data_IF_921166732760
#
_entry.id   IF_921166732760
#
_cell.length_a   1.000
_cell.length_b   1.000
_cell.length_c   1.000
_cell.angle_alpha   90.00
_cell.angle_beta   90.00
_cell.angle_gamma   90.00
#
_symmetry.space_group_name_H-M   'P 1'
#
loop_
_entity.id
_entity.type
_entity.pdbx_description
1 polymer ?
#
# COMPACT_ATOMS: atom_id res chain seq x y z
N UNK A 1 8.02 21.77 -46.93
CA UNK A 1 8.20 20.34 -46.43
C UNK A 1 9.69 20.36 -46.13
N UNK A 2 10.07 20.16 -45.22
CA UNK A 2 11.26 20.03 -44.57
C UNK A 2 11.84 18.60 -45.19
N UNK A 3 13.45 18.79 -45.79
CA UNK A 3 14.05 17.51 -46.33
C UNK A 3 15.32 17.01 -45.96
N UNK A 4 15.32 15.89 -45.67
CA UNK A 4 17.05 15.07 -45.07
C UNK A 4 17.75 14.74 -46.23
N UNK A 5 19.22 14.92 -45.79
CA UNK A 5 20.25 14.22 -46.09
C UNK A 5 20.99 14.12 -45.10
N UNK A 6 21.90 12.73 -45.51
CA UNK A 6 23.09 12.14 -44.55
C UNK A 6 24.29 13.06 -44.75
N UNK A 7 24.83 13.43 -43.57
CA UNK A 7 25.77 14.38 -43.43
C UNK A 7 27.31 13.98 -42.82
N UNK A 8 28.53 13.30 -43.10
CA UNK A 8 29.20 13.16 -42.80
C UNK A 8 30.22 14.81 -42.19
N UNK A 9 30.26 15.38 -41.10
CA UNK A 9 30.62 16.32 -39.94
C UNK A 9 32.08 16.11 -40.15
N UNK A 10 33.22 16.25 -41.06
CA UNK A 10 34.48 16.32 -41.15
C UNK A 10 35.19 17.69 -40.99
N UNK A 11 34.61 18.72 -40.23
CA UNK A 11 35.42 19.70 -39.88
C UNK A 11 36.01 19.48 -38.91
N UNK A 12 37.35 20.12 -38.67
CA UNK A 12 38.25 20.10 -37.94
C UNK A 12 38.90 18.69 -37.49
N UNK A 13 38.49 17.68 -38.69
CA UNK A 13 39.31 16.04 -38.86
C UNK A 13 40.29 15.82 -39.74
N UNK A 14 41.17 14.59 -39.65
CA UNK A 14 42.03 14.92 -41.15
C UNK A 14 41.01 13.95 -41.38
N UNK A 15 41.56 13.12 -42.75
CA UNK A 15 40.75 12.87 -43.72
C UNK A 15 40.64 10.60 -43.00
N UNK A 16 41.56 10.09 -41.77
CA UNK A 16 41.47 9.12 -41.22
C UNK A 16 40.80 9.34 -40.19
N UNK A 17 40.66 10.47 -39.68
CA UNK A 17 39.89 10.77 -38.25
C UNK A 17 38.54 9.92 -38.42
N UNK A 18 37.77 9.12 -37.26
CA UNK A 18 36.68 9.07 -36.88
C UNK A 18 35.53 10.16 -37.18
N UNK A 19 35.20 10.95 -38.50
CA UNK A 19 33.49 12.15 -38.15
C UNK A 19 32.49 11.41 -37.42
N UNK A 20 31.72 12.05 -37.44
CA UNK A 20 30.12 11.43 -36.64
C UNK A 20 29.20 11.92 -38.32
N UNK A 21 28.66 11.00 -38.32
CA UNK A 21 27.42 11.30 -39.14
C UNK A 21 26.17 11.60 -38.70
N UNK A 22 25.52 12.39 -39.51
CA UNK A 22 24.63 13.54 -38.73
C UNK A 22 23.63 13.19 -40.21
N UNK A 23 22.06 13.22 -39.69
CA UNK A 23 20.79 13.94 -40.73
C UNK A 23 21.16 15.16 -40.72
N UNK A 24 20.72 16.04 -41.89
CA UNK A 24 20.87 17.21 -41.89
C UNK A 24 19.50 17.38 -42.38
N UNK A 25 18.41 18.27 -41.39
CA UNK A 25 17.39 18.74 -41.51
C UNK A 25 17.11 20.09 -42.00
N UNK A 26 16.52 20.01 -43.35
CA UNK A 26 16.97 21.61 -44.50
C UNK A 26 15.17 21.72 -44.11
N UNK A 27 14.52 22.99 -44.13
CA UNK A 27 13.34 23.58 -44.23
C UNK A 27 13.61 25.02 -44.48
N UNK A 28 12.82 25.48 -45.51
CA UNK A 28 12.97 27.24 -45.64
C UNK A 28 14.87 27.63 -45.90
N UNK A 29 15.62 27.13 -46.54
CA UNK A 29 16.87 27.48 -46.41
C UNK A 29 17.65 27.45 -45.39
N UNK A 30 17.35 27.36 -44.42
CA UNK A 30 18.10 26.68 -42.83
C UNK A 30 18.21 25.01 -42.93
N UNK A 31 19.37 24.88 -42.06
CA UNK A 31 19.71 23.48 -41.63
C UNK A 31 20.11 23.47 -40.71
N UNK A 32 19.84 22.24 -39.91
CA UNK A 32 20.02 21.57 -38.49
C UNK A 32 20.19 20.61 -38.57
N UNK A 33 20.90 19.67 -37.69
CA UNK A 33 21.33 18.76 -37.53
C UNK A 33 20.98 17.45 -36.58
N UNK A 34 20.79 15.97 -36.50
CA UNK A 34 20.68 15.09 -35.66
C UNK A 34 21.80 14.01 -35.71
N UNK A 35 22.40 13.45 -34.62
CA UNK A 35 23.63 12.70 -34.71
C UNK A 35 22.53 11.57 -34.58
N UNK A 36 23.56 10.52 -35.51
CA UNK A 36 23.01 9.01 -35.40
C UNK A 36 23.53 8.01 -34.65
N UNK A 37 24.59 8.60 -33.86
CA UNK A 37 25.61 7.99 -33.20
C UNK A 37 26.87 7.24 -33.39
N UNK A 38 26.89 7.38 -35.11
CA UNK A 38 27.87 6.90 -35.84
C UNK A 38 29.05 7.54 -36.01
N UNK A 39 30.15 7.06 -35.94
CA UNK A 39 31.84 7.58 -36.75
C UNK A 39 32.15 7.22 -37.39
N UNK A 40 32.83 7.41 -38.91
CA UNK A 40 33.15 6.61 -39.72
C UNK A 40 34.96 7.98 -40.09
N UNK A 41 35.51 7.68 -40.57
CA UNK A 41 36.72 8.39 -41.17
C UNK A 41 35.62 8.59 -42.56
N UNK A 42 36.77 9.63 -43.29
CA UNK A 42 36.06 10.27 -44.87
C UNK A 42 36.14 8.85 -46.03
N UNK A 43 37.25 8.28 -45.30
CA UNK A 43 37.67 7.09 -46.92
C UNK A 43 36.75 5.99 -46.47
N UNK A 44 35.55 5.71 -45.23
CA UNK A 44 34.54 4.73 -45.53
C UNK A 44 32.93 5.41 -46.08
N UNK A 45 33.17 6.81 -46.62
CA UNK A 45 32.00 7.35 -46.69
C UNK A 45 31.81 8.17 -47.92
N UNK A 46 30.80 7.82 -48.82
CA UNK A 46 30.48 7.81 -49.91
C UNK A 46 29.37 9.35 -50.01
N UNK A 47 29.75 10.32 -50.42
CA UNK A 47 28.75 11.32 -49.65
C UNK A 47 28.02 12.31 -51.22
N UNK A 48 28.10 10.86 -52.19
CA UNK A 48 27.81 11.52 -53.69
C UNK A 48 26.20 10.40 -53.12
N UNK A 49 26.43 9.27 -53.16
CA UNK A 49 25.78 8.22 -52.96
C UNK A 49 24.97 8.12 -51.74
N UNK A 50 25.46 8.85 -50.61
CA UNK A 50 25.49 8.54 -49.41
C UNK A 50 25.09 7.14 -48.12
N UNK A 51 26.45 6.39 -48.64
CA UNK A 51 26.50 5.08 -48.36
C UNK A 51 27.92 5.06 -47.73
N UNK A 52 28.42 4.06 -47.46
CA UNK A 52 28.91 4.05 -46.39
C UNK A 52 30.20 2.41 -47.27
N UNK A 53 31.06 2.66 -47.54
CA UNK A 53 31.93 1.97 -48.24
C UNK A 53 33.31 1.49 -47.74
N UNK A 54 34.05 0.57 -47.87
CA UNK A 54 34.89 -0.10 -47.65
C UNK A 54 35.31 0.20 -45.69
N UNK A 55 34.10 -0.46 -45.06
CA UNK A 55 33.88 -0.53 -43.83
C UNK A 55 33.91 -1.87 -43.53
N UNK A 56 34.17 -2.22 -42.13
CA UNK A 56 33.84 -3.88 -41.89
C UNK A 56 32.17 -3.65 -41.54
N UNK A 57 31.32 -5.17 -41.58
CA UNK A 57 30.41 -5.05 -41.43
C UNK A 57 29.51 -3.71 -42.26
N UNK A 58 29.97 -3.11 -43.35
CA UNK A 58 29.14 -2.20 -44.76
C UNK A 58 27.93 -2.37 -44.67
N UNK A 59 27.70 -3.72 -44.90
CA UNK A 59 26.17 -3.47 -45.23
C UNK A 59 25.03 -3.72 -43.96
N UNK A 60 25.61 -3.97 -42.46
CA UNK A 60 24.87 -4.14 -41.23
C UNK A 60 24.78 -2.46 -40.97
N UNK A 61 26.02 -1.70 -41.01
CA UNK A 61 26.14 -0.67 -40.87
C UNK A 61 25.33 0.41 -41.68
N UNK A 62 25.23 0.21 -42.81
CA UNK A 62 24.24 1.13 -43.97
C UNK A 62 22.81 0.99 -43.64
N UNK A 63 22.98 -0.80 -43.29
CA UNK A 63 21.18 -0.90 -42.72
C UNK A 63 20.87 -0.11 -41.75
N UNK A 64 21.85 -0.03 -40.59
CA UNK A 64 21.17 0.77 -39.12
C UNK A 64 20.78 2.43 -39.61
N UNK A 65 22.35 2.87 -40.15
CA UNK A 65 21.49 4.17 -40.88
C UNK A 65 20.66 4.70 -41.80
N UNK A 66 20.45 3.97 -42.20
CA UNK A 66 19.07 4.07 -43.12
C UNK A 66 17.54 3.40 -42.37
N UNK A 67 17.86 2.77 -41.36
CA UNK A 67 16.53 2.30 -40.79
C UNK A 67 16.47 3.98 -39.92
N UNK A 68 17.64 4.13 -39.37
CA UNK A 68 17.23 5.51 -38.55
C UNK A 68 16.95 6.30 -39.02
N UNK A 69 17.71 6.84 -40.42
CA UNK A 69 17.45 8.07 -41.21
C UNK A 69 15.49 7.77 -41.46
N UNK A 70 15.18 6.54 -41.91
CA UNK A 70 13.87 6.29 -42.41
C UNK A 70 12.92 6.64 -40.85
N UNK A 71 13.09 6.14 -39.61
CA UNK A 71 12.55 6.65 -38.81
C UNK A 71 12.71 8.13 -38.55
N UNK A 72 13.75 8.98 -39.11
CA UNK A 72 13.51 10.86 -38.98
C UNK A 72 12.57 10.77 -40.28
N UNK A 73 12.80 10.31 -41.37
CA UNK A 73 11.99 10.87 -42.66
C UNK A 73 10.35 10.88 -42.18
N UNK A 74 10.17 9.56 -41.43
CA UNK A 74 8.59 9.17 -41.27
C UNK A 74 8.12 9.82 -40.07
N UNK A 75 8.95 10.32 -39.08
CA UNK A 75 8.53 11.46 -38.36
C UNK A 75 8.20 12.81 -38.53
N UNK A 76 9.02 13.27 -40.06
CA UNK A 76 8.82 14.63 -40.35
C UNK A 76 7.34 14.38 -41.64
N UNK A 77 7.33 13.51 -42.05
CA UNK A 77 6.04 13.02 -42.99
C UNK A 77 4.59 12.87 -41.77
N UNK A 78 4.90 12.11 -41.02
CA UNK A 78 3.94 12.20 -40.09
C UNK A 78 3.14 13.85 -39.68
N UNK A 79 4.78 14.10 -38.78
CA UNK A 79 4.01 15.59 -37.95
C UNK A 79 3.81 16.58 -39.02
N UNK A 80 4.39 16.31 -40.73
CA UNK A 80 4.16 17.56 -41.13
C UNK A 80 2.08 17.44 -41.36
N UNK A 81 1.97 16.39 -41.64
CA UNK A 81 0.84 15.79 -42.39
C UNK A 81 -0.46 16.12 -40.68
N UNK A 82 -0.31 16.03 -40.09
CA UNK A 82 -0.98 16.66 -38.83
C UNK A 82 -0.99 18.16 -38.49
N UNK A 83 -0.13 18.81 -39.62
CA UNK A 83 -0.02 19.92 -39.74
C UNK A 83 1.15 21.04 -38.06
N UNK A 84 1.80 20.14 -37.72
CA UNK A 84 2.35 20.30 -36.21
C UNK A 84 4.32 20.79 -36.50
N UNK A 85 4.19 20.74 -37.97
CA UNK A 85 5.58 21.41 -38.37
C UNK A 85 5.04 22.83 -38.88
N UNK A 86 3.78 23.36 -38.97
CA UNK A 86 3.47 24.42 -39.66
C UNK A 86 4.28 25.76 -38.85
N UNK A 87 4.87 26.76 -39.45
CA UNK A 87 5.68 27.86 -39.10
C UNK A 87 6.61 27.78 -37.68
N UNK A 88 7.31 26.37 -37.92
CA UNK A 88 8.49 25.89 -36.71
C UNK A 88 9.77 26.61 -37.46
N UNK A 89 10.58 27.15 -36.41
CA UNK A 89 12.04 27.41 -37.34
C UNK A 89 12.53 25.61 -37.32
N UNK A 90 13.77 25.79 -38.29
CA UNK A 90 14.55 24.71 -38.47
C UNK A 90 14.78 23.80 -36.73
N UNK A 91 15.18 24.53 -35.68
CA UNK A 91 15.77 23.93 -34.40
C UNK A 91 14.43 23.48 -33.98
N UNK A 92 13.42 23.85 -34.04
CA UNK A 92 11.81 23.56 -33.40
C UNK A 92 11.81 22.46 -33.75
N UNK A 93 11.88 22.21 -35.29
CA UNK A 93 11.51 21.02 -36.06
C UNK A 93 12.49 20.00 -35.78
N UNK A 94 13.80 20.12 -35.15
CA UNK A 94 14.62 18.87 -34.58
C UNK A 94 13.75 18.77 -33.59
N UNK A 95 13.65 19.37 -32.51
CA UNK A 95 12.94 19.37 -31.08
C UNK A 95 11.86 18.30 -31.11
N UNK A 96 11.13 18.63 -31.94
CA UNK A 96 9.83 17.59 -31.86
C UNK A 96 10.01 16.61 -32.72
N UNK A 97 11.04 16.49 -33.90
CA UNK A 97 11.26 15.11 -34.50
C UNK A 97 11.99 14.21 -33.53
N UNK A 98 12.92 14.70 -32.42
CA UNK A 98 13.54 14.00 -31.48
C UNK A 98 12.86 13.48 -30.72
N UNK A 99 11.59 14.40 -30.27
CA UNK A 99 10.24 14.56 -29.21
C UNK A 99 9.58 13.20 -29.84
N UNK A 100 9.56 13.46 -30.89
CA UNK A 100 8.68 11.81 -31.88
C UNK A 100 9.10 10.71 -32.06
N UNK A 101 10.79 10.61 -32.11
CA UNK A 101 11.24 9.69 -32.11
C UNK A 101 11.74 9.04 -30.76
N UNK A 102 11.98 9.82 -29.87
CA UNK A 102 12.21 9.53 -28.56
C UNK A 102 11.45 10.43 -27.80
N UNK A 103 10.21 10.11 -27.28
CA UNK A 103 9.10 10.57 -27.06
C UNK A 103 10.07 10.63 -25.66
N UNK A 104 10.16 11.28 -24.97
CA UNK A 104 10.56 11.21 -23.62
C UNK A 104 9.43 11.59 -22.24
N UNK A 105 9.59 10.51 -22.38
CA UNK A 105 8.61 10.11 -20.98
C UNK A 105 8.45 11.50 -20.20
N UNK A 106 7.13 12.16 -20.06
CA UNK A 106 7.26 13.61 -19.27
C UNK A 106 7.25 12.85 -17.83
N UNK A 107 7.88 13.47 -16.92
CA UNK A 107 8.41 13.09 -15.90
C UNK A 107 7.02 12.94 -14.95
N UNK A 108 5.96 13.27 -15.66
CA UNK A 108 5.20 13.16 -14.49
C UNK A 108 4.35 12.20 -15.03
N UNK A 109 4.72 11.05 -15.82
CA UNK A 109 4.14 9.96 -16.33
C UNK A 109 5.41 9.06 -16.31
N UNK A 110 6.16 9.25 -15.48
CA UNK A 110 7.14 8.21 -14.96
C UNK A 110 6.36 7.60 -13.99
N UNK A 111 6.65 6.08 -13.47
CA UNK A 111 6.28 4.92 -13.11
C UNK A 111 6.23 6.04 -11.71
N UNK A 112 6.87 6.02 -10.93
CA UNK A 112 7.39 6.68 -9.48
C UNK A 112 6.61 8.04 -9.29
N UNK A 113 6.75 9.40 -10.15
CA UNK A 113 5.93 9.92 -10.69
C UNK A 113 4.39 9.79 -10.05
N UNK A 114 3.97 9.03 -10.82
CA UNK A 114 2.49 8.66 -10.96
C UNK A 114 1.68 7.68 -9.52
N UNK A 115 3.03 7.20 -9.42
CA UNK A 115 3.01 6.22 -7.81
C UNK A 115 2.65 7.24 -6.76
N UNK A 116 3.65 8.54 -6.47
CA UNK A 116 3.52 9.22 -5.50
C UNK A 116 2.19 10.28 -5.76
N UNK A 117 2.00 10.80 -6.91
CA UNK A 117 0.81 11.50 -7.01
C UNK A 117 -0.59 10.17 -6.67
N UNK A 118 -0.65 9.09 -7.31
CA UNK A 118 -1.78 8.28 -7.03
C UNK A 118 -1.76 7.63 -5.43
N UNK A 119 -0.83 7.84 -4.88
CA UNK A 119 -0.46 7.63 -3.27
C UNK A 119 -1.08 9.08 -2.16
N UNK A 120 -0.78 10.25 -3.10
CA UNK A 120 -1.38 11.14 -2.05
C UNK A 120 -2.62 11.35 -2.74
N UNK A 121 -3.18 11.16 -3.33
CA UNK A 121 -4.57 11.23 -4.04
C UNK A 121 -5.64 10.38 -3.16
N UNK A 122 -5.18 9.80 -2.33
CA UNK A 122 -5.87 8.94 -1.34
C UNK A 122 -6.47 9.82 -0.32
N UNK A 123 -7.71 9.35 0.36
CA UNK A 123 -8.58 9.88 1.08
C UNK A 123 -8.08 9.95 2.84
N UNK A 124 -7.90 8.37 2.82
CA UNK A 124 -7.18 7.86 3.98
C UNK A 124 -6.00 7.96 4.61
N UNK A 125 -5.84 8.94 5.61
CA UNK A 125 -3.97 9.53 5.99
C UNK A 125 -3.29 7.72 5.82
N UNK A 126 -4.03 6.74 6.74
CA UNK A 126 -3.04 5.57 6.66
C UNK A 126 -3.09 4.59 5.41
N UNK A 127 -3.94 4.75 4.67
CA UNK A 127 -3.91 4.57 3.17
C UNK A 127 -2.62 5.44 2.32
N UNK A 128 -2.24 6.77 2.40
CA UNK A 128 -1.18 7.24 1.84
C UNK A 128 0.68 6.81 2.64
N UNK A 129 0.03 6.51 4.06
CA UNK A 129 1.15 6.11 4.78
C UNK A 129 1.92 4.56 3.64
N UNK A 130 1.08 4.05 4.11
CA UNK A 130 0.76 2.37 3.18
C UNK A 130 1.97 3.00 1.88
N UNK A 131 1.31 3.72 0.89
CA UNK A 131 1.80 4.24 -1.02
C UNK A 131 2.99 5.13 -0.01
N UNK A 132 3.54 5.70 0.64
CA UNK A 132 4.53 6.12 1.19
C UNK A 132 5.58 4.83 1.26
N UNK A 133 5.07 4.24 2.25
CA UNK A 133 6.40 3.47 2.59
C UNK A 133 6.32 2.37 1.33
N UNK A 134 5.28 2.01 0.94
CA UNK A 134 6.11 0.91 -1.17
C UNK A 134 6.84 2.04 -1.45
N UNK A 135 6.18 3.23 -1.85
CA UNK A 135 7.18 4.11 -2.53
C UNK A 135 8.89 3.78 -2.25
N UNK A 136 9.24 3.97 -1.19
CA UNK A 136 10.44 4.10 -0.14
C UNK A 136 11.14 2.70 -0.52
N UNK A 137 10.30 1.65 -0.64
CA UNK A 137 10.79 0.37 -0.51
C UNK A 137 11.20 0.25 -2.72
N UNK A 138 10.72 0.37 -2.93
CA UNK A 138 10.69 0.64 -4.98
C UNK A 138 12.09 1.60 -4.61
N UNK A 139 12.29 2.76 -3.93
CA UNK A 139 13.76 3.62 -4.47
C UNK A 139 14.95 2.86 -3.75
N UNK A 140 14.94 2.21 -2.00
CA UNK A 140 15.48 1.01 -1.95
C UNK A 140 15.82 -0.04 -3.10
N UNK A 141 14.90 -0.62 -3.55
CA UNK A 141 15.14 -1.70 -4.33
C UNK A 141 15.56 -1.86 -5.44
N UNK A 142 15.67 0.01 -6.38
CA UNK A 142 15.81 -0.23 -7.74
C UNK A 142 16.23 1.25 -7.56
N UNK A 143 18.16 1.21 -7.74
CA UNK A 143 18.63 2.48 -7.77
C UNK A 143 18.03 3.78 -8.98
N UNK A 144 17.38 3.42 -10.19
CA UNK A 144 16.99 3.74 -11.05
C UNK A 144 15.74 3.96 -11.52
N UNK A 145 14.79 3.76 -10.03
CA UNK A 145 13.49 4.23 -10.12
C UNK A 145 13.07 5.24 -10.61
N UNK A 146 13.40 6.54 -9.89
CA UNK A 146 13.25 7.89 -10.75
C UNK A 146 12.88 8.00 -12.23
N UNK A 147 13.28 7.12 -13.24
CA UNK A 147 13.92 6.59 -14.44
C UNK A 147 12.62 6.07 -15.19
N UNK A 148 12.54 5.03 -14.09
CA UNK A 148 11.61 3.81 -14.99
C UNK A 148 9.90 4.24 -15.53
N UNK A 149 9.88 4.13 -17.07
CA UNK A 149 8.85 3.69 -17.58
C UNK A 149 8.10 2.56 -17.18
N UNK A 150 6.72 2.79 -17.57
CA UNK A 150 5.99 1.44 -16.90
C UNK A 150 6.36 -0.18 -17.88
N UNK A 151 6.57 0.35 -18.91
CA UNK A 151 7.13 -0.77 -19.44
C UNK A 151 8.40 -1.81 -19.27
N UNK A 152 9.19 -1.02 -18.20
CA UNK A 152 10.26 -1.34 -18.01
C UNK A 152 9.93 -2.05 -16.51
N UNK A 153 8.55 -2.38 -15.90
CA UNK A 153 8.63 -3.20 -14.63
C UNK A 153 8.07 -4.11 -15.52
N UNK A 154 8.69 -5.10 -16.05
CA UNK A 154 8.35 -6.50 -16.04
C UNK A 154 8.03 -7.27 -14.67
N UNK A 155 7.47 -8.56 -15.39
CA UNK A 155 7.12 -10.01 -14.34
C UNK A 155 8.40 -10.20 -13.24
N UNK A 156 9.73 -9.91 -14.29
CA UNK A 156 11.29 -10.35 -13.59
C UNK A 156 11.68 -9.37 -12.32
N UNK A 157 11.01 -8.34 -13.28
CA UNK A 157 10.98 -6.73 -12.06
C UNK A 157 10.48 -6.94 -10.63
N UNK A 158 9.07 -7.73 -11.11
CA UNK A 158 8.58 -7.94 -9.78
C UNK A 158 8.10 -9.05 -8.65
N UNK A 159 8.96 -9.92 -9.54
CA UNK A 159 9.68 -11.14 -8.66
C UNK A 159 10.83 -10.51 -8.29
N UNK A 160 11.89 -10.27 -8.79
CA UNK A 160 12.59 -9.53 -7.96
C UNK A 160 12.75 -8.33 -7.14
N UNK A 161 11.80 -7.57 -7.26
CA UNK A 161 11.32 -6.73 -5.58
C UNK A 161 10.70 -7.71 -4.65
N UNK A 162 9.97 -8.84 -5.23
CA UNK A 162 9.10 -9.25 -3.79
C UNK A 162 10.17 -10.42 -3.21
N UNK A 163 11.24 -10.90 -4.08
CA UNK A 163 12.56 -11.39 -3.09
C UNK A 163 12.75 -10.35 -2.40
N UNK A 164 13.96 -9.09 -2.71
CA UNK A 164 13.78 -8.11 -1.99
C UNK A 164 13.18 -7.86 -0.66
N UNK A 165 12.15 -7.92 -0.90
CA UNK A 165 11.11 -7.39 0.43
C UNK A 165 11.12 -9.21 1.04
N UNK A 166 11.07 -9.96 0.45
CA UNK A 166 11.60 -11.27 1.25
C UNK A 166 12.89 -11.42 1.93
N UNK A 167 13.89 -10.81 1.59
CA UNK A 167 15.00 -10.60 2.16
C UNK A 167 15.47 -9.37 3.38
N UNK A 168 14.12 -8.68 3.24
CA UNK A 168 14.30 -7.91 4.16
C UNK A 168 13.22 -8.18 5.73
N UNK A 169 12.65 -9.47 5.83
CA UNK A 169 12.10 -10.23 6.39
C UNK A 169 10.87 -9.96 6.65
N UNK A 170 10.19 -9.10 5.59
CA UNK A 170 8.92 -9.26 5.19
C UNK A 170 8.00 -10.49 4.89
N UNK A 171 7.03 -10.80 5.88
CA UNK A 171 6.17 -12.10 5.65
C UNK A 171 5.24 -11.93 4.01
N UNK A 172 4.74 -13.01 3.94
CA UNK A 172 4.13 -13.25 2.46
C UNK A 172 3.10 -11.65 2.22
N UNK A 173 1.89 -11.73 3.70
CA UNK A 173 0.72 -11.05 3.43
C UNK A 173 1.31 -9.13 3.15
N UNK A 174 2.50 -9.41 4.14
CA UNK A 174 3.24 -7.96 4.09
C UNK A 174 3.63 -7.70 3.06
N UNK A 175 4.04 -8.69 1.87
CA UNK A 175 5.03 -8.12 0.68
C UNK A 175 3.65 -7.35 -0.56
N UNK A 176 2.45 -8.84 -0.02
CA UNK A 176 1.58 -8.97 -0.98
C UNK A 176 0.56 -7.17 -0.81
N UNK A 177 0.98 -6.59 0.57
CA UNK A 177 0.51 -5.01 0.45
C UNK A 177 1.16 -4.20 -0.56
N UNK A 178 2.72 -4.26 -0.91
CA UNK A 178 3.14 -3.26 -1.40
C UNK A 178 2.78 -3.98 -2.99
N UNK A 179 3.16 -4.80 -3.31
CA UNK A 179 2.70 -5.51 -4.34
C UNK A 179 0.93 -4.95 -5.40
N UNK A 180 0.17 -5.42 -4.70
CA UNK A 180 -1.01 -4.53 -4.41
C UNK A 180 -0.99 -3.20 -4.73
N UNK A 181 -0.67 -2.65 -4.03
CA UNK A 181 -0.06 -0.69 -4.15
C UNK A 181 0.34 -0.22 -6.02
N UNK A 182 1.68 -1.53 -6.24
CA UNK A 182 1.76 -1.44 -7.29
C UNK A 182 0.81 -1.78 -8.68
N UNK A 183 0.42 -2.57 -8.34
CA UNK A 183 -1.50 -3.10 -9.09
C UNK A 183 -1.85 -2.21 -9.22
N UNK A 184 -2.56 -1.10 -8.28
CA UNK A 184 -3.67 -0.33 -8.58
C UNK A 184 -2.83 0.63 -8.99
N UNK A 185 -1.59 1.28 -9.11
CA UNK A 185 -1.06 2.64 -9.91
C UNK A 185 -0.94 2.12 -11.56
N UNK A 186 -0.76 0.62 -11.52
CA UNK A 186 -0.79 -0.03 -12.80
C UNK A 186 -2.34 -0.04 -13.79
N UNK A 187 -3.16 0.22 -12.70
CA UNK A 187 -4.73 0.33 -13.25
C UNK A 187 -5.13 1.15 -13.61
N UNK A 188 -4.66 2.63 -12.63
CA UNK A 188 -4.85 4.31 -12.58
C UNK A 188 -4.42 4.34 -14.03
N UNK A 189 -2.94 3.82 -14.68
CA UNK A 189 -1.80 4.21 -15.13
C UNK A 189 -2.87 3.95 -16.99
N UNK A 190 -3.36 2.86 -16.89
CA UNK A 190 -4.26 1.95 -18.33
C UNK A 190 -5.38 2.75 -17.96
N UNK A 191 -5.98 2.87 -16.85
CA UNK A 191 -7.54 3.52 -17.30
C UNK A 191 -7.57 5.17 -17.33
N UNK A 192 -6.12 6.00 -17.38
CA UNK A 192 -5.70 7.30 -18.01
C UNK A 192 -4.90 6.86 -19.28
N UNK A 193 -4.78 5.89 -19.72
CA UNK A 193 -4.17 5.88 -20.98
C UNK A 193 -2.54 6.47 -21.59
N UNK A 194 -1.82 5.84 -19.94
CA UNK A 194 -0.70 6.38 -20.21
C UNK A 194 0.14 5.14 -20.33
N UNK A 195 -0.26 4.13 -20.31
CA UNK A 195 0.25 2.60 -20.49
C UNK A 195 -0.60 1.38 -21.34
N UNK A 196 -0.51 1.00 -21.81
CA UNK A 196 -1.04 -0.40 -22.55
C UNK A 196 -0.65 -1.55 -21.56
N UNK A 197 0.89 -1.38 -21.09
CA UNK A 197 1.60 -2.53 -20.76
C UNK A 197 1.00 -3.03 -18.95
N UNK A 198 1.35 -4.59 -18.76
CA UNK A 198 0.41 -4.85 -17.58
C UNK A 198 1.23 -6.25 -17.49
N UNK A 199 2.24 -6.23 -16.22
CA UNK A 199 2.92 -7.42 -15.61
C UNK A 199 1.91 -7.83 -14.99
N UNK A 200 1.10 -7.49 -14.09
CA UNK A 200 0.59 -8.36 -13.37
C UNK A 200 -0.28 -9.29 -13.44
N UNK A 201 -0.95 -9.33 -14.97
CA UNK A 201 -1.63 -10.34 -15.52
C UNK A 201 -1.05 -11.90 -15.13
N UNK A 202 -1.16 -12.55 -14.32
CA UNK A 202 -1.46 -13.80 -13.52
C UNK A 202 -0.08 -13.87 -12.79
N UNK A 203 0.23 -12.63 -12.03
CA UNK A 203 1.21 -12.66 -11.35
C UNK A 203 0.60 -12.46 -9.72
N UNK A 204 0.97 -13.71 -8.69
CA UNK A 204 0.54 -14.43 -7.48
C UNK A 204 0.58 -13.40 -6.46
N UNK A 205 -0.58 -12.77 -6.27
CA UNK A 205 -0.85 -12.09 -4.86
C UNK A 205 -1.28 -12.37 -4.39
N UNK A 206 -1.81 -13.72 -4.13
CA UNK A 206 -2.56 -14.79 -3.35
C UNK A 206 -2.19 -14.20 -1.56
N UNK A 207 -3.08 -14.27 -0.66
CA UNK A 207 -2.80 -13.87 0.64
C UNK A 207 -2.84 -15.16 1.14
N UNK A 208 -1.77 -15.70 1.88
CA UNK A 208 -1.44 -16.90 2.90
C UNK A 208 -2.51 -16.67 4.29
N UNK A 209 -2.77 -17.93 4.51
CA UNK A 209 -3.47 -18.16 5.56
C UNK A 209 -2.47 -17.79 7.04
N UNK A 210 -3.28 -17.08 7.84
CA UNK A 210 -2.74 -16.74 9.03
C UNK A 210 -3.34 -17.57 10.44
N UNK A 211 -2.02 -17.84 11.23
CA UNK A 211 -2.92 -18.88 12.36
C UNK A 211 -4.25 -18.22 12.82
N UNK A 212 -5.03 -18.63 13.60
CA UNK A 212 -6.21 -17.48 14.69
C UNK A 212 -6.07 -17.45 15.60
N UNK A 213 -6.24 -15.87 15.10
CA UNK A 213 -6.17 -14.83 16.61
C UNK A 213 -7.67 -14.98 17.45
N UNK A 214 -7.78 -16.01 17.82
CA UNK A 214 -9.26 -16.13 18.80
C UNK A 214 -8.69 -16.95 19.75
N UNK A 215 -9.11 -16.53 21.04
CA UNK A 215 -9.19 -16.99 22.36
C UNK A 215 -10.34 -18.29 22.29
N UNK A 216 -9.84 -20.03 22.97
CA UNK A 216 -11.18 -20.97 23.19
C UNK A 216 -11.63 -19.81 24.71
N UNK A 217 -13.03 -20.58 24.90
CA UNK A 217 -13.77 -20.20 25.62
C UNK A 217 -13.10 -20.28 27.04
N UNK A 218 -12.56 -21.00 27.43
CA UNK A 218 -11.62 -21.52 28.57
C UNK A 218 -10.24 -20.39 28.96
N UNK A 219 -9.62 -20.17 27.46
CA UNK A 219 -9.05 -19.38 28.09
C UNK A 219 -9.81 -17.58 27.99
N UNK A 220 -10.59 -17.69 27.13
CA UNK A 220 -11.30 -16.07 27.93
C UNK A 220 -11.56 -16.16 28.86
N UNK A 221 -12.57 -17.41 29.77
CA UNK A 221 -12.68 -17.65 30.76
C UNK A 221 -11.35 -17.32 31.35
N UNK A 222 -10.59 -17.74 31.58
CA UNK A 222 -9.09 -17.27 32.20
C UNK A 222 -8.75 -16.14 32.26
N UNK A 223 -8.75 -15.47 31.03
CA UNK A 223 -8.28 -14.03 31.04
C UNK A 223 -9.08 -13.20 32.05
N UNK A 224 -10.70 -13.72 31.61
CA UNK A 224 -11.34 -12.41 32.47
C UNK A 224 -11.17 -12.50 34.12
N UNK A 225 -11.24 -13.85 34.36
CA UNK A 225 -11.19 -14.37 35.71
C UNK A 225 -9.99 -14.25 36.55
N UNK A 226 -8.21 -14.02 36.10
CA UNK A 226 -7.23 -14.21 36.51
C UNK A 226 -6.84 -12.72 37.13
N UNK A 227 -6.59 -12.96 38.44
CA UNK A 227 -6.02 -11.83 38.96
C UNK A 227 -4.62 -10.60 38.64
N UNK A 228 -5.20 -9.42 37.93
CA UNK A 228 -4.23 -8.58 37.16
C UNK A 228 -3.41 -7.91 38.34
N UNK A 229 -2.57 -6.94 37.83
CA UNK A 229 -1.62 -6.34 38.49
C UNK A 229 -2.69 -4.99 38.32
N UNK A 230 -2.71 -3.71 39.02
CA UNK A 230 -3.66 -2.77 39.54
C UNK A 230 -3.27 -2.06 38.20
N UNK A 231 -1.86 -1.44 37.45
CA UNK A 231 -2.15 -1.06 36.30
C UNK A 231 -2.34 -1.79 35.36
N UNK A 232 -2.54 -2.82 34.94
CA UNK A 232 -2.91 -3.81 33.69
C UNK A 232 -4.86 -4.05 33.95
N UNK A 233 -5.48 -3.60 34.75
CA UNK A 233 -6.60 -3.65 35.18
C UNK A 233 -7.36 -3.03 34.09
N UNK A 234 -7.25 -1.59 33.65
CA UNK A 234 -8.03 -0.47 33.01
C UNK A 234 -7.84 -1.29 31.22
N UNK A 235 -6.40 -1.97 31.32
CA UNK A 235 -6.46 -2.58 30.04
C UNK A 235 -7.48 -4.11 29.89
N UNK A 236 -7.39 -4.86 30.88
CA UNK A 236 -8.00 -5.83 30.88
C UNK A 236 -9.70 -5.35 30.62
N UNK A 237 -9.88 -4.56 31.72
CA UNK A 237 -11.09 -4.10 31.43
C UNK A 237 -11.62 -3.45 29.58
N UNK A 238 -10.68 -3.02 29.39
CA UNK A 238 -10.76 -2.19 27.78
C UNK A 238 -10.87 -3.51 26.80
N UNK A 239 -10.42 -4.79 27.23
CA UNK A 239 -10.42 -5.82 26.83
C UNK A 239 -11.91 -6.26 26.28
N UNK A 240 -12.50 -6.22 27.92
CA UNK A 240 -13.94 -7.24 28.02
C UNK A 240 -14.66 -6.09 27.67
N UNK A 241 -14.35 -4.56 27.54
CA UNK A 241 -15.61 -3.77 26.37
C UNK A 241 -15.82 -4.13 25.26
N UNK A 242 -14.70 -3.79 24.92
CA UNK A 242 -14.11 -3.84 23.47
C UNK A 242 -14.89 -5.64 22.83
N UNK A 243 -14.99 -6.67 23.77
CA UNK A 243 -15.67 -7.85 23.20
C UNK A 243 -17.14 -7.84 23.82
N UNK A 244 -17.35 -7.12 25.33
CA UNK A 244 -18.92 -7.46 25.49
C UNK A 244 -19.74 -6.56 24.21
N UNK A 245 -18.83 -5.17 23.50
CA UNK A 245 -19.61 -4.80 22.30
C UNK A 245 -19.36 -5.32 20.80
N UNK A 246 -19.48 -6.49 20.72
CA UNK A 246 -19.48 -7.27 19.30
C UNK A 246 -18.27 -7.06 18.98
N UNK A 247 -16.88 -6.87 19.66
CA UNK A 247 -15.41 -6.34 18.95
C UNK A 247 -15.27 -5.32 18.75
N UNK A 248 -15.78 -4.69 18.69
CA UNK A 248 -16.29 -2.76 18.16
C UNK A 248 -14.30 -2.03 18.17
N UNK A 249 -14.37 -1.76 16.89
CA UNK A 249 -12.69 -0.97 16.62
C UNK A 249 -12.24 0.04 17.74
N UNK A 250 -11.18 -0.59 18.04
CA UNK A 250 -10.40 0.81 18.69
C UNK A 250 -10.84 2.18 18.54
N UNK A 251 -10.59 2.50 17.16
CA UNK A 251 -11.07 3.86 16.88
C UNK A 251 -12.35 3.89 16.92
N UNK A 252 -13.15 3.26 16.80
CA UNK A 252 -14.84 3.63 16.85
C UNK A 252 -14.91 3.77 18.65
N UNK A 253 -14.55 3.09 19.41
CA UNK A 253 -14.29 2.89 20.75
C UNK A 253 -14.42 4.17 21.37
N UNK A 254 -12.76 4.53 21.34
CA UNK A 254 -12.10 5.84 21.55
C UNK A 254 -12.24 7.03 21.04
N UNK A 255 -13.55 7.19 19.90
CA UNK A 255 -14.03 8.53 19.58
C UNK A 255 -16.01 8.44 20.00
N UNK A 256 -16.38 7.47 20.25
CA UNK A 256 -17.51 7.52 20.68
C UNK A 256 -17.65 8.84 22.12
N UNK A 257 -18.52 9.31 22.16
CA UNK A 257 -18.84 10.22 23.43
C UNK A 257 -20.57 9.93 23.63
N UNK A 258 -20.85 10.62 24.97
CA UNK A 258 -22.48 10.39 25.44
C UNK A 258 -23.67 10.40 24.54
N UNK A 259 -23.75 11.49 23.47
CA UNK A 259 -24.29 11.34 22.73
C UNK A 259 -24.48 10.26 21.19
N UNK A 260 -23.90 9.58 21.63
CA UNK A 260 -23.61 7.97 21.12
C UNK A 260 -24.46 6.92 21.43
N UNK A 261 -25.12 7.04 23.14
CA UNK A 261 -25.92 6.42 23.73
C UNK A 261 -27.32 6.79 23.54
N UNK A 262 -28.31 6.08 22.70
CA UNK A 262 -29.43 6.03 22.75
C UNK A 262 -30.22 4.87 23.05
N UNK A 263 -31.81 5.34 24.17
CA UNK A 263 -32.33 3.68 24.35
C UNK A 263 -31.76 2.57 24.69
N UNK A 264 -30.50 3.09 25.51
CA UNK A 264 -29.53 2.02 26.48
C UNK A 264 -29.15 1.22 24.82
N UNK A 265 -28.06 1.49 23.80
CA UNK A 265 -27.71 0.94 22.72
C UNK A 265 -26.78 2.46 22.55
N UNK A 266 -25.61 1.25 22.03
CA UNK A 266 -24.44 2.14 21.52
C UNK A 266 -24.66 2.70 19.54
N UNK A 267 -25.01 3.60 19.80
CA UNK A 267 -24.93 4.15 17.91
C UNK A 267 -23.77 4.54 17.36
N UNK A 268 -23.50 3.96 16.66
CA UNK A 268 -21.80 5.17 16.17
C UNK A 268 -22.16 4.42 14.38
N UNK A 269 -21.15 5.65 13.95
CA UNK A 269 -20.66 5.70 12.36
C UNK A 269 -19.78 4.99 11.95
N UNK A 270 -19.12 3.73 12.35
CA UNK A 270 -17.72 3.63 11.80
C UNK A 270 -16.78 4.05 10.60
N UNK A 271 -15.59 4.40 11.71
CA UNK A 271 -14.76 5.23 10.59
C UNK A 271 -13.96 4.73 9.58
N UNK A 272 -13.90 3.48 9.66
CA UNK A 272 -13.39 2.87 8.12
C UNK A 272 -14.20 2.74 7.02
N UNK A 273 -15.75 2.71 6.81
CA UNK A 273 -16.51 2.09 6.12
C UNK A 273 -17.55 2.93 6.42
N UNK A 274 -18.13 4.02 6.86
CA UNK A 274 -19.13 4.69 7.06
C UNK A 274 -20.57 4.47 7.35
N UNK A 275 -20.40 2.88 7.85
CA UNK A 275 -22.10 2.33 8.03
C UNK A 275 -21.90 2.54 9.61
N UNK A 276 -23.50 2.73 9.63
CA UNK A 276 -24.21 2.78 10.76
C UNK A 276 -24.50 1.36 11.55
N UNK A 277 -23.72 1.81 13.45
CA UNK A 277 -23.98 0.33 14.41
C UNK A 277 -24.72 1.19 14.89
N UNK A 278 -25.69 -0.03 15.71
CA UNK A 278 -26.28 0.03 16.69
C UNK A 278 -26.32 -1.04 17.80
N UNK A 279 -25.56 -1.37 18.85
CA UNK A 279 -25.09 -2.08 19.70
C UNK A 279 -26.11 -1.92 20.98
N UNK A 280 -26.53 -2.93 21.15
CA UNK A 280 -27.22 -2.73 23.21
C UNK A 280 -26.26 -2.94 23.99
N UNK A 281 -26.33 -2.23 24.97
CA UNK A 281 -25.27 -2.03 25.88
C UNK A 281 -25.56 -2.79 27.07
N UNK A 282 -25.24 -3.75 27.25
CA UNK A 282 -25.17 -4.81 28.54
C UNK A 282 -25.11 -4.62 29.73
N UNK A 283 -25.40 -5.07 30.44
CA UNK A 283 -25.37 -4.85 31.94
C UNK A 283 -23.76 -4.64 32.70
N UNK A 284 -23.35 -6.00 31.96
CA UNK A 284 -21.96 -6.15 32.08
C UNK A 284 -20.59 -4.78 31.03
N UNK A 285 -21.16 -4.26 30.26
CA UNK A 285 -20.16 -2.98 29.47
C UNK A 285 -21.01 -1.94 30.10
N UNK A 286 -22.20 -1.94 30.72
CA UNK A 286 -22.44 -0.62 31.64
C UNK A 286 -21.65 0.03 32.62
N UNK A 287 -21.00 -1.12 33.52
CA UNK A 287 -20.12 -1.55 34.99
C UNK A 287 -18.98 -0.68 34.55
N UNK A 288 -18.42 -1.26 33.00
CA UNK A 288 -16.83 -0.63 32.96
C UNK A 288 -17.27 0.82 32.06
N UNK A 289 -18.35 0.96 31.58
CA UNK A 289 -18.04 2.39 31.22
C UNK A 289 -18.61 3.24 32.12
N UNK A 290 -19.28 3.15 33.12
CA UNK A 290 -19.70 3.40 34.28
C UNK A 290 -18.36 3.76 35.59
N UNK A 291 -17.75 2.69 35.18
CA UNK A 291 -16.20 2.73 35.67
C UNK A 291 -14.70 3.70 35.19
N UNK A 292 -14.78 3.69 33.45
CA UNK A 292 -14.07 4.78 33.33
C UNK A 292 -15.03 5.64 32.48
N UNK A 293 -16.17 6.32 33.16
CA UNK A 293 -16.90 7.80 32.57
C UNK A 293 -15.32 8.52 32.10
N UNK A 294 -15.33 9.08 30.67
CA UNK A 294 -14.67 9.93 30.39
C UNK A 294 -15.55 11.43 30.41
N UNK A 295 -14.91 12.63 30.48
CA UNK A 295 -15.66 13.93 30.82
C UNK A 295 -15.73 14.05 29.33
N UNK A 296 -15.15 13.96 27.92
CA UNK A 296 -15.61 14.25 26.84
C UNK A 296 -16.17 13.11 25.75
N UNK A 297 -15.41 11.49 26.48
CA UNK A 297 -15.51 10.45 25.69
C UNK A 297 -16.42 9.79 26.59
N UNK A 298 -17.20 9.00 25.92
CA UNK A 298 -17.55 7.70 26.90
C UNK A 298 -17.12 6.86 27.83
N UNK A 299 -15.94 6.63 27.21
CA UNK A 299 -14.84 6.35 28.24
C UNK A 299 -13.34 7.36 28.14
N UNK A 300 -13.16 7.30 29.36
CA UNK A 300 -11.79 8.10 29.60
C UNK A 300 -10.36 7.55 29.44
N UNK A 301 -10.36 6.27 28.42
CA UNK A 301 -8.75 5.37 28.26
C UNK A 301 -8.01 6.20 27.69
N UNK A 302 -8.51 7.67 26.66
CA UNK A 302 -7.54 8.14 25.86
C UNK A 302 -7.63 10.16 25.64
N UNK A 303 -8.39 10.18 26.96
CA UNK A 303 -8.63 11.77 27.17
C UNK A 303 -7.49 12.03 27.25
N UNK A 304 -6.51 11.78 28.23
CA UNK A 304 -5.02 12.47 28.29
C UNK A 304 -3.89 11.86 27.41
N UNK A 305 -4.45 11.54 26.29
CA UNK A 305 -3.40 11.36 25.29
C UNK A 305 -3.64 11.65 24.13
N UNK A 306 -2.57 12.00 23.28
CA UNK A 306 -2.45 12.47 21.77
C UNK A 306 -3.14 12.20 20.67
N UNK A 307 -3.07 10.26 20.86
CA UNK A 307 -4.07 9.89 20.05
C UNK A 307 -4.38 8.04 21.13
N UNK A 308 -5.70 7.94 20.16
CA UNK A 308 -5.75 6.40 20.49
C UNK A 308 -4.92 5.49 20.50
N UNK A 309 -3.80 5.26 19.49
CA UNK A 309 -2.97 4.79 18.99
C UNK A 309 -2.14 4.10 19.63
N UNK A 310 -1.67 5.45 20.78
CA UNK A 310 -0.74 5.50 21.80
C UNK A 310 -1.69 4.33 23.02
N UNK A 311 -2.59 4.67 23.42
CA UNK A 311 -3.32 4.08 24.70
C UNK A 311 -3.15 2.45 23.58
N UNK A 312 -3.92 1.93 22.45
CA UNK A 312 -3.78 0.37 22.21
C UNK A 312 -2.78 -0.04 21.94
N UNK A 313 -1.38 0.41 21.74
CA UNK A 313 -0.22 0.06 21.78
C UNK A 313 0.63 -0.45 23.25
N UNK A 314 0.19 0.79 24.55
CA UNK A 314 -0.02 0.26 25.90
C UNK A 314 -0.71 -0.51 26.18
N UNK A 315 -2.29 -0.38 25.83
CA UNK A 315 -3.20 -2.57 26.08
C UNK A 315 -1.92 -3.42 25.33
N UNK A 316 -1.92 -3.51 24.43
CA UNK A 316 -1.21 -4.93 23.55
C UNK A 316 0.04 -4.95 24.15
N UNK A 317 0.64 -4.33 25.08
CA UNK A 317 2.11 -4.47 25.76
C UNK A 317 1.71 -5.05 26.90
N UNK A 318 0.16 -4.26 27.89
CA UNK A 318 -0.09 -5.13 28.49
C UNK A 318 -0.56 -6.56 28.73
N UNK A 319 -1.54 -6.85 27.82
CA UNK A 319 -2.23 -7.90 27.21
C UNK A 319 -0.82 -9.17 27.43
N UNK A 320 0.45 -8.77 26.89
CA UNK A 320 1.54 -9.66 26.80
C UNK A 320 2.25 -9.78 27.68
N UNK A 321 1.72 -8.96 29.06
CA UNK A 321 2.49 -9.46 30.66
C UNK A 321 0.87 -10.20 31.75
N UNK A 322 -0.15 -9.89 31.16
CA UNK A 322 -0.99 -10.88 31.75
C UNK A 322 -0.57 -12.25 32.01
N UNK A 323 -0.41 -12.60 32.90
CA UNK A 323 0.10 -13.76 33.28
C UNK A 323 0.67 -14.12 34.90
N UNK A 324 1.82 -15.33 35.34
CA UNK A 324 2.19 -15.42 36.34
C UNK A 324 3.18 -14.79 36.70
N UNK A 325 3.42 -13.75 37.86
CA UNK A 325 4.27 -12.95 38.54
C UNK A 325 5.83 -13.90 39.01
N UNK A 326 6.78 -13.77 38.42
CA UNK A 326 8.13 -14.06 38.90
C UNK A 326 8.69 -12.94 39.47
N UNK A 327 9.63 -13.04 40.61
CA UNK A 327 10.48 -12.16 41.13
C UNK A 327 12.13 -13.00 40.72
N UNK A 328 12.84 -12.52 40.07
CA UNK A 328 14.08 -13.13 39.73
C UNK A 328 14.84 -12.32 40.28
N UNK A 329 16.12 -13.35 40.88
CA UNK A 329 16.89 -12.50 41.27
C UNK A 329 18.33 -11.95 40.68
N UNK A 330 18.85 -10.20 40.64
CA UNK A 330 19.86 -10.14 39.80
C UNK A 330 21.23 -10.33 40.08
N UNK A 331 21.14 -11.38 38.93
CA UNK A 331 22.62 -12.22 39.24
C UNK A 331 23.74 -11.22 38.87
N UNK A 332 23.59 -10.07 38.40
CA UNK A 332 24.65 -9.14 37.85
C UNK A 332 23.93 -7.67 38.47
N UNK A 333 24.73 -6.66 39.47
CA UNK A 333 24.67 -5.83 40.06
C UNK A 333 25.13 -4.71 38.84
N UNK A 334 24.62 -4.40 37.78
CA UNK A 334 24.81 -2.83 37.57
C UNK A 334 24.40 -1.47 38.07
N UNK A 335 24.80 -0.78 37.90
CA UNK A 335 25.20 1.00 38.62
C UNK A 335 23.23 1.44 38.81
N UNK A 336 22.62 1.34 37.86
CA UNK A 336 21.11 1.18 37.66
C UNK A 336 20.51 0.48 38.64
N UNK A 337 20.81 -0.96 39.28
CA UNK A 337 20.50 -1.77 39.59
C UNK A 337 20.47 -2.29 40.95
N UNK A 338 20.91 -1.45 41.72
CA UNK A 338 21.84 -1.61 42.71
C UNK A 338 20.91 -0.74 43.97
N UNK A 339 20.00 -0.94 43.96
CA UNK A 339 18.69 -0.30 44.78
C UNK A 339 17.54 -1.58 45.24
N UNK A 340 17.51 -2.59 43.72
CA UNK A 340 16.97 -3.62 43.93
C UNK A 340 17.86 -5.06 43.49
N UNK A 341 17.31 -5.78 44.99
CA UNK A 341 18.17 -7.57 44.36
C UNK A 341 17.06 -8.12 43.54
N UNK A 342 16.27 -7.94 43.22
CA UNK A 342 15.46 -8.59 41.90
C UNK A 342 15.11 -7.83 41.33
N UNK A 343 14.41 -8.10 39.71
CA UNK A 343 13.40 -7.76 38.84
C UNK A 343 12.21 -8.35 38.83
N UNK A 344 11.26 -7.66 38.11
CA UNK A 344 9.97 -8.83 37.83
C UNK A 344 9.70 -9.29 36.83
N UNK A 345 9.66 -10.16 36.37
CA UNK A 345 9.54 -11.17 34.95
C UNK A 345 8.02 -11.74 35.22
N UNK A 346 7.47 -11.37 33.81
CA UNK A 346 6.01 -12.12 33.17
C UNK A 346 6.16 -12.99 32.75
N UNK A 347 5.65 -13.92 33.26
CA UNK A 347 5.39 -15.23 32.11
C UNK A 347 3.86 -15.56 31.79
N UNK A 348 3.41 -14.80 30.34
CA UNK A 348 2.41 -14.66 30.22
C UNK A 348 1.52 -15.87 29.55
N UNK A 349 -0.18 -15.79 30.15
CA UNK A 349 -1.02 -17.05 29.52
C UNK A 349 -0.98 -17.06 28.06
N UNK A 350 -0.76 -15.81 27.43
CA UNK A 350 -1.33 -15.18 26.14
C UNK A 350 -0.42 -14.13 25.52
N UNK A 351 1.28 -15.12 24.81
CA UNK A 351 2.16 -13.72 24.63
C UNK A 351 2.06 -12.98 23.39
N UNK A 352 0.60 -13.59 22.26
CA UNK A 352 0.43 -13.13 21.01
C UNK A 352 -0.97 -12.37 21.54
N UNK A 353 -1.56 -12.03 22.37
CA UNK A 353 -2.51 -11.21 22.60
C UNK A 353 -2.22 -9.99 22.32
N UNK A 354 -3.44 -9.38 21.48
CA UNK A 354 -3.75 -8.11 21.19
C UNK A 354 -5.01 -7.55 21.58
N UNK A 355 -5.48 -6.65 21.24
CA UNK A 355 -6.95 -6.15 20.77
C UNK A 355 -7.70 -6.70 20.24
N UNK A 356 -7.46 -6.67 19.15
CA UNK A 356 -7.91 -7.87 17.81
C UNK A 356 -8.31 -8.99 17.96
N UNK A 357 -8.08 -9.59 19.39
CA UNK A 357 -8.20 -11.22 19.48
C UNK A 357 -9.71 -10.76 19.73
N UNK A 358 -10.15 -9.46 20.43
CA UNK A 358 -11.46 -9.34 21.27
C UNK A 358 -12.41 -9.98 20.16
N UNK A 359 -12.33 -9.11 19.05
CA UNK A 359 -13.29 -9.32 17.79
C UNK A 359 -13.22 -10.77 17.41
N UNK A 360 -11.93 -11.18 17.17
CA UNK A 360 -12.43 -12.84 16.34
C UNK A 360 -12.77 -13.66 17.09
N UNK A 361 -12.40 -13.31 18.97
CA UNK A 361 -12.59 -14.59 19.84
C UNK A 361 -14.67 -14.48 19.91
N UNK A 362 -14.90 -13.35 19.59
CA UNK A 362 -16.67 -13.08 20.15
C UNK A 362 -17.06 -14.20 18.55
N UNK A 363 -16.39 -13.61 17.28
CA UNK A 363 -17.06 -14.39 16.30
C UNK A 363 -16.62 -15.96 15.84
N UNK A 364 -15.59 -16.39 16.60
CA UNK A 364 -15.39 -17.70 16.69
C UNK A 364 -16.44 -18.21 17.90
N UNK A 365 -16.52 -17.43 19.03
CA UNK A 365 -17.32 -18.10 20.00
C UNK A 365 -18.60 -18.27 19.59
N UNK A 366 -19.32 -17.10 18.60
CA UNK A 366 -20.60 -17.10 18.28
C UNK A 366 -20.82 -18.26 17.37
N UNK A 367 -19.78 -18.55 16.24
CA UNK A 367 -20.28 -19.55 15.78
C UNK A 367 -20.32 -20.93 16.19
N UNK A 368 -19.05 -21.01 17.68
CA UNK A 368 -19.19 -22.22 17.41
C UNK A 368 -20.57 -22.61 18.79
N UNK A 369 -21.32 -21.73 18.79
CA UNK A 369 -23.01 -21.82 19.66
C UNK A 369 -23.96 -21.85 18.95
N UNK A 370 -23.56 -21.81 17.16
CA UNK A 370 -24.46 -22.13 16.12
C UNK A 370 -25.18 -21.01 15.80
N UNK A 371 -25.00 -19.53 16.19
CA UNK A 371 -24.81 -18.42 15.72
C UNK A 371 -24.59 -18.49 13.88
N UNK A 372 -26.00 -18.45 13.22
CA UNK A 372 -25.91 -18.41 11.82
C UNK A 372 -24.65 -17.42 11.04
N UNK A 373 -23.95 -17.59 10.48
CA UNK A 373 -22.88 -16.64 9.74
C UNK A 373 -23.05 -15.35 9.33
N UNK A 374 -24.40 -15.42 8.80
CA UNK A 374 -25.26 -14.05 8.19
C UNK A 374 -24.83 -12.96 9.27
N UNK A 375 -25.43 -13.80 10.64
CA UNK A 375 -25.71 -12.49 11.86
C UNK A 375 -24.33 -12.07 12.33
N UNK A 376 -23.61 -13.43 12.36
CA UNK A 376 -22.24 -12.97 12.81
C UNK A 376 -21.22 -12.08 11.52
N UNK A 377 -21.56 -11.82 10.80
CA UNK A 377 -20.91 -11.33 9.76
C UNK A 377 -21.72 -9.56 9.86
N UNK A 378 -23.15 -9.54 10.03
CA UNK A 378 -23.93 -8.35 9.65
C UNK A 378 -23.57 -7.48 11.05
N UNK A 379 -23.17 -8.51 12.67
CA UNK A 379 -22.81 -8.35 13.83
C UNK A 379 -21.39 -7.06 13.37
N UNK A 380 -20.55 -8.25 12.75
CA UNK A 380 -19.27 -7.45 12.81
C UNK A 380 -19.32 -6.00 11.21
N UNK A 381 -20.40 -5.86 10.92
CA UNK A 381 -20.36 -5.17 9.58
C UNK A 381 -19.32 -5.79 8.61
N UNK A 382 -19.77 -6.75 8.47
CA UNK A 382 -18.88 -7.31 6.54
C UNK A 382 -20.15 -7.38 5.85
N UNK A 383 -20.09 -7.16 4.70
CA UNK A 383 -20.89 -6.83 3.61
C UNK A 383 -20.76 -8.55 3.00
N UNK A 384 -22.20 -8.88 3.53
CA UNK A 384 -22.61 -10.40 3.00
C UNK A 384 -23.82 -9.77 1.40
N UNK A 385 -23.45 -10.37 0.53
CA UNK A 385 -24.53 -10.21 -0.45
C UNK A 385 -24.96 -8.99 -0.91
N UNK A 386 -26.21 -9.17 -1.84
CA UNK A 386 -26.45 -7.58 -2.74
C UNK A 386 -27.19 -6.99 -1.82
N UNK A 387 -26.36 -5.65 -1.95
CA UNK A 387 -27.36 -4.18 -1.41
C UNK A 387 -28.84 -4.02 -1.25
N UNK A 388 -29.53 -5.11 -1.95
CA UNK A 388 -30.44 -5.24 -1.84
C UNK A 388 -31.48 -5.12 -0.65
N UNK A 389 -30.89 -6.51 0.05
CA UNK A 389 -31.14 -6.26 1.74
C UNK A 389 -31.55 -5.64 2.36
N UNK A 390 -30.48 -4.30 2.50
CA UNK A 390 -30.68 -3.11 2.99
C UNK A 390 -32.20 -2.87 4.24
N UNK A 391 -32.79 -3.21 3.30
CA UNK A 391 -34.33 -2.43 3.74
C UNK A 391 -35.40 -3.33 4.76
N UNK A 392 -34.44 -4.65 5.49
CA UNK A 392 -35.32 -5.51 6.41
C UNK A 392 -33.93 -4.82 7.94
N UNK A 393 -34.07 -3.58 8.08
CA UNK A 393 -32.73 -3.11 9.06
C UNK A 393 -33.47 -4.10 10.55
N UNK A 394 -34.65 -3.32 10.48
CA UNK A 394 -35.22 -3.73 12.09
C UNK A 394 -35.13 -5.11 12.24
N UNK A 395 -35.30 -6.17 11.97
CA UNK A 395 -35.21 -7.41 12.40
C UNK A 395 -33.95 -8.02 12.51
N UNK A 396 -33.00 -7.60 11.82
CA UNK A 396 -31.31 -7.89 11.74
C UNK A 396 -31.13 -7.26 13.10
N UNK A 397 -31.09 -6.52 14.00
CA UNK A 397 -30.93 -5.57 14.80
C UNK A 397 -31.03 -6.60 15.98
N UNK A 398 -32.26 -6.97 15.94
CA UNK A 398 -32.51 -7.87 17.38
C UNK A 398 -31.74 -8.80 17.63
N UNK A 399 -32.14 -9.85 16.28
CA UNK A 399 -30.99 -10.74 15.86
C UNK A 399 -29.63 -10.67 16.41
N UNK A 400 -29.06 -9.45 16.02
CA UNK A 400 -27.49 -9.26 16.89
C UNK A 400 -27.63 -8.91 17.95
N UNK A 401 -28.74 -8.83 19.08
CA UNK A 401 -28.98 -8.01 20.50
C UNK A 401 -29.07 -9.08 20.77
N UNK A 402 -29.40 -10.54 20.17
CA UNK A 402 -29.65 -11.84 20.85
C UNK A 402 -28.91 -12.99 20.88
N UNK A 403 -28.01 -12.75 19.39
CA UNK A 403 -26.67 -13.14 19.08
C UNK A 403 -25.93 -12.97 20.55
N UNK A 404 -25.21 -11.32 20.61
CA UNK A 404 -24.68 -10.96 21.60
C UNK A 404 -25.03 -11.36 23.02
N UNK A 405 -26.03 -11.02 23.37
CA UNK A 405 -26.55 -11.65 24.70
C UNK A 405 -26.16 -13.24 24.87
N UNK A 406 -26.47 -14.12 24.16
CA UNK A 406 -26.27 -15.50 24.46
C UNK A 406 -24.72 -15.65 24.22
N UNK A 407 -24.11 -14.72 23.36
CA UNK A 407 -22.47 -15.09 23.69
C UNK A 407 -21.82 -14.92 25.36
N UNK A 408 -22.34 -13.56 25.72
CA UNK A 408 -22.18 -13.34 26.89
C UNK A 408 -22.84 -14.02 27.98
N UNK A 409 -23.88 -15.06 27.87
CA UNK A 409 -24.33 -15.61 28.89
C UNK A 409 -23.55 -17.28 28.96
N UNK A 410 -23.17 -17.86 27.81
CA UNK A 410 -22.42 -18.56 27.48
C UNK A 410 -20.68 -18.24 28.20
N UNK A 411 -20.25 -17.48 27.71
CA UNK A 411 -19.07 -16.91 28.14
C UNK A 411 -19.16 -16.92 29.31
N UNK A 412 -20.09 -15.95 30.18
CA UNK A 412 -20.17 -15.27 31.58
C UNK A 412 -20.43 -16.34 32.11
N UNK A 413 -21.96 -17.09 32.18
CA UNK A 413 -22.30 -18.01 32.95
C UNK A 413 -22.88 -18.94 32.64
N UNK A 414 -21.58 -19.57 31.70
CA UNK A 414 -22.14 -21.08 31.36
C UNK A 414 -23.26 -21.84 30.77
N UNK A 415 -24.40 -20.70 30.58
CA UNK A 415 -25.62 -21.27 30.05
C UNK A 415 -25.42 -21.59 28.93
N UNK A 416 -26.05 -22.84 28.43
CA UNK A 416 -25.83 -23.49 27.35
C UNK A 416 -27.52 -23.80 26.67
N UNK A 417 -28.22 -22.72 26.18
CA UNK A 417 -29.03 -22.71 25.25
C UNK A 417 -29.06 -22.50 24.23
#
# INVERSE_FOLDING_TARGET
MATTKLYLDTRGKEDNDPAPLKVCITNHGKSTYISLEVKLPKSQWDAEKQKVKNAPNSKLLSSYINNKKLQIDNAILDLSTKGELKGLTVIQIREKIQEYINPSVKDENLFLSRFKKFGESRTADRTKEIYATTLKKIIEFDKYASSLSFEQITKEWLSNFDTFLKGQGLVKNSRNIHLRNIRAVFNDAIDNEITAHYPMRKFDINPEETEKRSLSIDELRKLFSCHVEKWQERYLDYFKLTFFLIGINPVDLCSCTDENIKDGRLIYKRHKTGRMYSIRIEDEAIDIINKYKGKKLLVNFTEHMTTYHTFVEKANKAYKKIGDVIKVENKEKTAHNRKFSYHIQYKPFFPKLSIYWARHTWATIAFSIGIPEEIIAEALGHSHGNRTTAIYIDKSVANIDAANRKVLDYVLYNIKE
#
